data_IF_837001619362
#
_entry.id   IF_837001619362
#
_cell.length_a   1.000
_cell.length_b   1.000
_cell.length_c   1.000
_cell.angle_alpha   90.00
_cell.angle_beta   90.00
_cell.angle_gamma   90.00
#
_symmetry.space_group_name_H-M   'P 1'
#
loop_
_entity.id
_entity.type
_entity.pdbx_description
1 polymer ?
#
# COMPACT_ATOMS: atom_id res chain seq x y z
N UNK A 1 4.98 -28.35 30.99
CA UNK A 1 5.07 -27.69 29.71
C UNK A 1 4.92 -28.41 29.01
N UNK A 2 4.21 -27.58 27.93
CA UNK A 2 3.45 -27.80 26.71
C UNK A 2 3.58 -26.61 26.21
N UNK A 3 4.22 -25.99 24.99
CA UNK A 3 4.23 -24.75 24.44
C UNK A 3 3.14 -24.44 23.66
N UNK A 4 1.97 -23.06 24.02
CA UNK A 4 1.45 -22.63 22.99
C UNK A 4 2.60 -21.66 22.10
N UNK A 5 2.69 -22.15 20.82
CA UNK A 5 2.85 -21.15 20.33
C UNK A 5 2.17 -20.79 19.08
N UNK A 6 1.90 -19.79 19.57
CA UNK A 6 0.49 -18.58 18.97
C UNK A 6 1.10 -18.04 17.58
N UNK A 7 0.78 -18.50 16.14
CA UNK A 7 1.28 -18.25 15.08
C UNK A 7 1.46 -16.75 14.60
N UNK A 8 0.60 -15.72 15.41
CA UNK A 8 0.82 -14.37 15.50
C UNK A 8 1.60 -13.64 16.02
N UNK A 9 2.56 -14.11 17.13
CA UNK A 9 3.87 -13.47 17.78
C UNK A 9 5.16 -13.12 16.31
N UNK A 10 5.01 -13.84 15.41
CA UNK A 10 6.16 -13.76 14.59
C UNK A 10 6.02 -12.28 13.79
N UNK A 11 3.98 -12.45 13.09
CA UNK A 11 3.75 -11.48 12.65
C UNK A 11 3.93 -10.04 12.96
N UNK A 12 3.35 -9.94 14.47
CA UNK A 12 3.98 -8.53 15.41
C UNK A 12 5.10 -8.37 15.35
N UNK A 13 6.18 -9.31 15.82
CA UNK A 13 7.54 -8.93 15.52
C UNK A 13 8.21 -8.38 14.14
N UNK A 14 7.86 -9.03 13.22
CA UNK A 14 7.69 -8.34 11.75
C UNK A 14 7.15 -6.58 11.15
N UNK A 15 5.89 -6.71 11.99
CA UNK A 15 5.29 -5.24 12.60
C UNK A 15 6.34 -4.60 13.53
N UNK A 16 6.80 -4.80 14.51
CA UNK A 16 7.33 -3.71 15.62
C UNK A 16 9.04 -3.43 14.96
N UNK A 17 8.92 -4.52 13.38
CA UNK A 17 10.79 -4.39 13.14
C UNK A 17 10.87 -3.27 11.84
N UNK A 18 9.83 -3.43 10.93
CA UNK A 18 9.43 -2.63 9.88
C UNK A 18 8.65 -1.18 10.25
N UNK A 19 8.34 -1.40 11.69
CA UNK A 19 7.50 0.44 11.97
C UNK A 19 9.12 1.16 12.47
N UNK A 20 9.47 0.06 12.94
CA UNK A 20 10.79 0.66 13.47
C UNK A 20 12.08 1.97 12.80
N UNK A 21 11.93 2.23 11.12
CA UNK A 21 12.44 2.75 10.58
C UNK A 21 11.98 3.53 9.45
N UNK A 22 10.35 3.58 9.83
CA UNK A 22 10.04 4.84 8.71
C UNK A 22 9.96 5.67 9.54
N UNK A 23 11.27 6.96 9.16
CA UNK A 23 11.36 8.45 9.03
C UNK A 23 10.24 8.39 8.83
N UNK A 24 9.25 8.64 9.41
CA UNK A 24 7.74 10.05 8.88
C UNK A 24 8.39 11.19 8.37
N UNK A 25 8.06 10.87 6.81
CA UNK A 25 8.34 11.72 6.13
C UNK A 25 7.09 13.02 6.28
N UNK A 26 7.37 13.93 7.51
CA UNK A 26 6.61 15.05 7.86
C UNK A 26 5.40 15.54 7.32
N UNK A 27 5.04 15.18 5.82
CA UNK A 27 4.20 15.86 4.94
C UNK A 27 3.44 15.50 4.53
N UNK A 28 3.77 14.22 4.23
CA UNK A 28 2.50 13.16 3.01
C UNK A 28 1.44 12.14 4.07
N UNK A 29 0.74 12.53 4.59
CA UNK A 29 -0.60 11.59 5.30
C UNK A 29 -1.00 10.75 4.68
N UNK A 30 -1.26 9.54 5.04
CA UNK A 30 -2.46 8.35 4.17
C UNK A 30 -2.97 7.43 4.70
N UNK A 31 -3.93 7.75 3.78
CA UNK A 31 -5.00 6.04 4.42
C UNK A 31 -4.95 5.04 3.43
N UNK A 32 -5.22 3.99 4.14
CA UNK A 32 -5.25 2.52 3.09
C UNK A 32 -6.42 1.98 3.60
N UNK A 33 -7.16 1.23 2.92
CA UNK A 33 -8.10 0.33 3.08
C UNK A 33 -8.68 -0.48 1.82
N UNK A 34 -9.15 -1.69 2.24
CA UNK A 34 -9.78 -3.12 1.20
C UNK A 34 -11.36 -2.31 0.81
N UNK A 35 -12.12 -2.16 -0.56
CA UNK A 35 -12.75 -2.01 -0.82
C UNK A 35 -13.35 -2.86 -1.98
N UNK A 36 -13.66 -4.00 -1.57
CA UNK A 36 -14.57 -5.43 -2.62
C UNK A 36 -13.04 -5.72 -2.95
N UNK A 37 -12.94 -5.70 -3.97
CA UNK A 37 -11.54 -6.36 -4.90
C UNK A 37 -10.71 -5.31 -5.40
N UNK A 38 -10.85 -3.82 -4.76
CA UNK A 38 -9.76 -3.26 -5.06
C UNK A 38 -9.27 -2.75 -3.49
N UNK A 39 -8.08 -2.22 -3.71
CA UNK A 39 -7.17 -2.01 -2.67
C UNK A 39 -7.04 -0.62 -2.77
N UNK A 40 -7.28 0.59 -1.78
CA UNK A 40 -7.29 2.16 -1.81
C UNK A 40 -6.50 2.60 -1.59
N UNK A 41 -6.00 3.48 -1.98
CA UNK A 41 -4.73 4.77 -0.81
C UNK A 41 -5.20 6.02 -0.96
N UNK A 42 -5.17 6.56 -0.21
CA UNK A 42 -5.07 8.28 -0.35
C UNK A 42 -3.73 9.04 0.04
N UNK A 43 -3.41 9.89 -0.37
CA UNK A 43 -2.58 10.75 0.17
C UNK A 43 -2.80 12.02 -0.07
N UNK A 44 -2.91 12.40 1.23
CA UNK A 44 -2.66 14.44 1.37
C UNK A 44 -1.61 14.65 0.87
N UNK A 45 -1.60 15.58 -0.39
CA UNK A 45 -0.70 16.26 -1.62
C UNK A 45 -1.47 18.07 -1.77
N UNK A 46 -1.38 18.75 -0.32
CA UNK A 46 -2.69 19.59 -1.12
C UNK A 46 -1.31 20.56 -1.59
N UNK A 47 -1.48 21.50 -2.79
CA UNK A 47 -0.68 22.72 -3.10
C UNK A 47 0.69 21.84 -4.14
N UNK A 48 0.48 20.52 -4.48
CA UNK A 48 1.08 19.89 -5.32
C UNK A 48 0.88 19.88 -6.52
N UNK A 49 1.79 20.21 -7.71
CA UNK A 49 1.48 20.05 -8.75
C UNK A 49 1.00 18.98 -9.63
N UNK A 50 0.52 18.43 -10.10
CA UNK A 50 -0.05 17.11 -10.53
C UNK A 50 1.31 16.11 -11.37
N UNK A 51 1.63 17.74 -12.44
CA UNK A 51 3.10 16.69 -13.11
C UNK A 51 4.31 16.65 -12.30
N UNK A 52 4.78 16.90 -10.82
CA UNK A 52 5.35 17.02 -10.05
C UNK A 52 5.28 15.64 -9.67
N UNK A 53 3.98 14.57 -9.53
CA UNK A 53 3.90 13.81 -8.75
C UNK A 53 4.57 12.41 -9.52
N UNK A 54 5.07 11.86 -9.24
CA UNK A 54 6.01 10.48 -9.40
C UNK A 54 5.89 8.87 -9.24
N UNK A 55 5.05 8.25 -9.29
CA UNK A 55 4.67 6.98 -9.63
C UNK A 55 5.36 5.97 -9.77
N UNK A 56 6.13 5.02 -9.16
CA UNK A 56 7.04 4.33 -9.84
C UNK A 56 6.24 3.08 -8.81
N UNK A 57 6.67 1.64 -9.29
CA UNK A 57 6.27 0.68 -9.11
C UNK A 57 7.49 -0.41 -9.14
N UNK A 58 8.30 -1.34 -8.56
CA UNK A 58 9.75 -1.76 -8.70
C UNK A 58 9.54 -2.76 -7.90
N UNK A 59 9.14 -4.33 -7.88
CA UNK A 59 9.62 -5.26 -6.74
C UNK A 59 8.13 -5.19 -5.90
N UNK A 60 7.01 -4.74 -6.56
CA UNK A 60 5.89 -4.80 -5.54
C UNK A 60 6.16 -3.56 -4.33
N UNK A 61 7.33 -2.99 -4.54
CA UNK A 61 7.40 -1.32 -3.71
C UNK A 61 6.66 -0.65 -4.45
N UNK A 62 5.43 0.22 -4.11
CA UNK A 62 4.99 1.19 -4.54
C UNK A 62 6.15 2.75 -3.94
N UNK A 63 6.32 3.41 -4.86
CA UNK A 63 7.06 4.78 -4.13
C UNK A 63 6.31 6.20 -4.82
N UNK A 64 5.83 6.74 -4.17
CA UNK A 64 5.14 8.20 -4.15
C UNK A 64 5.94 8.92 -4.10
N UNK A 65 6.76 9.98 -5.13
CA UNK A 65 7.67 11.22 -4.83
C UNK A 65 6.49 12.61 -5.52
N UNK A 66 6.80 13.30 -4.70
CA UNK A 66 6.19 14.34 -4.92
C UNK A 66 7.14 15.94 -4.95
N UNK A 67 6.70 16.81 -5.53
CA UNK A 67 7.39 17.94 -4.59
C UNK A 67 6.57 18.79 -4.59
N UNK A 68 6.40 20.20 -3.33
CA UNK A 68 5.80 20.96 -3.10
C UNK A 68 6.74 22.30 -3.12
N UNK A 69 6.21 23.36 -3.94
CA UNK A 69 7.46 24.36 -4.32
C UNK A 69 6.41 25.60 -2.96
N UNK A 70 7.44 26.27 -2.27
CA UNK A 70 7.29 27.66 -1.48
C UNK A 70 6.02 28.59 -2.48
N UNK A 71 5.32 29.03 -2.13
CA UNK A 71 4.21 29.75 -2.73
C UNK A 71 4.99 31.24 -2.67
N UNK A 72 5.97 32.03 -1.46
CA UNK A 72 6.90 32.75 -1.26
C UNK A 72 7.50 33.18 -2.43
N UNK A 73 7.45 34.50 -2.90
CA UNK A 73 8.70 34.39 -4.33
C UNK A 73 9.97 35.07 -3.52
N UNK A 74 10.65 34.74 -3.88
CA UNK A 74 12.24 34.94 -3.81
C UNK A 74 13.07 35.57 -2.69
N UNK A 75 12.01 37.41 -3.12
CA UNK A 75 12.41 38.08 -2.56
C UNK A 75 11.63 38.96 -1.01
N UNK A 76 10.12 37.69 -1.25
CA UNK A 76 9.41 38.30 0.15
C UNK A 76 9.60 37.76 1.61
N UNK A 77 9.71 38.67 2.14
CA UNK A 77 9.67 38.28 3.88
C UNK A 77 8.83 37.28 4.83
N UNK A 78 9.04 36.22 4.80
CA UNK A 78 8.56 35.06 5.16
C UNK A 78 8.04 35.79 6.62
N UNK A 79 6.47 35.62 6.68
CA UNK A 79 6.15 36.33 8.09
C UNK A 79 5.94 34.98 9.05
N UNK A 80 5.14 33.43 8.20
CA UNK A 80 4.76 32.22 8.93
C UNK A 80 5.35 31.22 7.87
N UNK A 81 5.67 30.07 8.15
CA UNK A 81 6.04 29.00 7.18
C UNK A 81 5.54 27.43 8.26
N UNK A 82 4.30 27.30 8.20
CA UNK A 82 3.88 26.00 8.79
C UNK A 82 3.39 25.22 7.81
N UNK A 83 2.94 25.35 6.23
CA UNK A 83 3.14 24.47 5.56
C UNK A 83 4.22 24.15 5.02
N UNK A 84 4.67 22.50 5.67
CA UNK A 84 5.67 21.67 4.75
C UNK A 84 6.08 22.28 3.23
N UNK A 85 7.58 22.35 3.31
CA UNK A 85 7.63 22.54 1.53
C UNK A 85 9.10 21.72 1.03
N UNK A 86 9.30 21.47 -0.14
CA UNK A 86 10.35 20.42 -0.67
C UNK A 86 9.60 19.54 -1.04
N UNK A 87 10.53 18.34 -1.28
CA UNK A 87 10.47 16.79 -1.64
C UNK A 87 9.85 15.71 -0.82
N UNK A 88 8.71 15.47 -0.94
CA UNK A 88 8.03 14.19 -0.21
C UNK A 88 7.92 13.03 -1.09
N UNK A 89 8.36 11.71 -0.27
CA UNK A 89 8.80 10.71 -0.79
C UNK A 89 8.07 9.84 0.46
N UNK A 90 7.30 8.43 -0.13
CA UNK A 90 6.69 7.87 0.48
C UNK A 90 6.98 6.00 -0.02
N UNK A 91 6.72 5.32 0.55
CA UNK A 91 7.18 3.61 -0.01
C UNK A 91 6.23 3.08 0.67
N UNK A 92 5.52 2.07 -0.28
CA UNK A 92 4.47 0.99 0.26
C UNK A 92 4.94 -0.05 -0.35
N UNK A 93 4.86 -1.38 0.41
CA UNK A 93 5.36 -2.70 0.47
C UNK A 93 3.79 -2.84 -0.41
N UNK A 94 3.38 -3.52 -1.45
CA UNK A 94 2.17 -4.11 -2.04
C UNK A 94 2.37 -5.34 -1.90
N UNK A 95 0.73 -6.28 -1.55
CA UNK A 95 0.69 -7.80 -1.63
C UNK A 95 1.46 -8.15 -2.53
N UNK A 96 1.76 -9.79 -3.07
CA UNK A 96 1.60 -10.25 -3.99
C UNK A 96 0.25 -10.72 -4.96
N UNK A 97 -0.78 -10.09 -4.01
CA UNK A 97 -2.34 -10.73 -4.38
C UNK A 97 -2.83 -9.22 -4.72
N UNK A 98 -1.78 -8.04 -4.80
CA UNK A 98 -2.21 -6.91 -5.98
C UNK A 98 -1.72 -6.95 -7.24
N UNK A 99 -2.42 -6.59 -8.41
CA UNK A 99 -2.08 -6.36 -10.17
C UNK A 99 -1.94 -4.97 -9.91
N UNK A 100 -0.12 -4.71 -9.61
CA UNK A 100 0.18 -3.63 -10.14
C UNK A 100 0.35 -3.20 -11.10
N UNK A 101 -0.03 -4.08 -12.10
CA UNK A 101 -0.69 -3.51 -13.84
C UNK A 101 -1.18 -2.79 -14.42
N UNK A 102 -1.84 -2.91 -13.11
CA UNK A 102 -3.93 -2.15 -13.46
C UNK A 102 -4.32 -1.23 -12.35
N UNK A 103 -3.23 -0.68 -11.57
CA UNK A 103 -2.71 0.26 -10.71
C UNK A 103 -3.59 2.09 -11.62
N UNK A 104 -4.61 2.39 -11.27
CA UNK A 104 -5.22 3.99 -11.91
C UNK A 104 -5.05 4.42 -10.36
N UNK A 105 -4.52 5.85 -11.01
CA UNK A 105 -4.60 6.88 -10.05
C UNK A 105 -5.22 8.46 -10.62
N UNK A 106 -5.99 9.06 -9.53
CA UNK A 106 -6.25 10.11 -10.06
C UNK A 106 -5.84 11.25 -8.43
N UNK A 107 -6.29 12.66 -8.76
CA UNK A 107 -5.55 13.55 -8.16
C UNK A 107 -6.90 14.60 -8.46
N UNK A 108 -7.50 14.91 -6.90
CA UNK A 108 -8.49 15.57 -6.93
C UNK A 108 -8.08 16.32 -5.72
N UNK A 109 -8.65 17.47 -5.47
CA UNK A 109 -8.40 18.89 -4.79
C UNK A 109 -7.75 18.27 -3.54
N UNK A 110 -6.29 18.09 -3.98
CA UNK A 110 -5.31 18.13 -3.12
C UNK A 110 -4.97 16.38 -3.02
N UNK A 111 -5.74 15.81 -3.36
CA UNK A 111 -5.94 14.28 -2.64
C UNK A 111 -5.32 13.19 -3.72
N UNK A 112 -4.09 12.32 -3.55
CA UNK A 112 -3.74 11.36 -4.55
C UNK A 112 -4.36 10.47 -4.25
N UNK A 113 -5.62 9.77 -5.30
CA UNK A 113 -6.22 8.31 -4.91
C UNK A 113 -5.43 7.53 -5.64
N UNK A 114 -5.00 6.17 -5.39
CA UNK A 114 -4.58 4.82 -5.97
C UNK A 114 -5.67 3.85 -6.00
N UNK A 115 -5.78 3.12 -7.01
CA UNK A 115 -7.25 2.30 -6.81
C UNK A 115 -5.59 1.49 -7.41
N UNK A 116 -5.68 0.18 -7.15
CA UNK A 116 -4.62 -1.33 -7.18
C UNK A 116 -5.84 -2.62 -6.93
N UNK A 117 -6.44 -3.04 -8.30
CA UNK A 117 -7.35 -4.22 -8.10
C UNK A 117 -6.76 -5.98 -7.55
N UNK A 118 -7.04 -6.29 -6.55
CA UNK A 118 -7.02 -7.84 -6.33
C UNK A 118 -6.67 -8.46 -7.27
N UNK A 119 -5.98 -9.19 -7.65
CA UNK A 119 -4.96 -10.17 -9.14
C UNK A 119 -5.74 -11.21 -8.89
N UNK A 120 -6.52 -11.79 -10.15
CA UNK A 120 -7.39 -12.76 -10.67
C UNK A 120 -6.41 -14.26 -9.73
N UNK A 121 -5.48 -14.29 -9.84
CA UNK A 121 -4.67 -15.46 -9.65
C UNK A 121 -4.97 -15.64 -8.36
N UNK A 122 -4.75 -14.07 -7.42
CA UNK A 122 -4.75 -14.58 -5.62
C UNK A 122 -6.45 -14.66 -5.31
N UNK A 123 -7.57 -14.50 -6.26
CA UNK A 123 -8.85 -15.29 -5.47
C UNK A 123 -8.82 -16.27 -5.29
N UNK A 124 -9.61 -17.03 -3.95
CA UNK A 124 -9.44 -18.15 -3.72
C UNK A 124 -10.18 -19.40 -4.62
N UNK A 125 -9.28 -20.02 -4.50
CA UNK A 125 -9.68 -21.27 -5.47
C UNK A 125 -10.37 -22.32 -4.38
N UNK A 126 -11.93 -22.74 -4.81
CA UNK A 126 -12.15 -23.65 -4.11
C UNK A 126 -12.20 -25.27 -4.49
N UNK A 127 -10.88 -25.76 -3.75
CA UNK A 127 -10.90 -27.41 -4.30
C UNK A 127 -11.93 -28.36 -3.75
N UNK A 128 -12.63 -29.17 -4.49
CA UNK A 128 -13.72 -29.89 -4.73
C UNK A 128 -12.21 -30.90 -3.99
N UNK A 129 -12.77 -31.59 -3.36
CA UNK A 129 -12.55 -33.05 -2.86
C UNK A 129 -13.38 -34.31 -3.27
N UNK A 130 -12.80 -34.75 -4.22
CA UNK A 130 -13.34 -35.84 -4.77
C UNK A 130 -12.93 -37.74 -4.54
N UNK A 131 -14.10 -37.94 -3.67
CA UNK A 131 -13.97 -39.23 -2.87
C UNK A 131 -13.94 -40.32 -3.85
N UNK A 132 -13.25 -41.19 -3.41
CA UNK A 132 -13.01 -42.65 -4.07
C UNK A 132 -13.94 -43.80 -3.71
N UNK A 133 -15.06 -44.02 -4.38
CA UNK A 133 -15.86 -45.27 -4.09
C UNK A 133 -15.47 -46.68 -4.94
N UNK A 134 -14.26 -46.78 -4.49
CA UNK A 134 -13.92 -48.57 -5.02
C UNK A 134 -14.26 -49.49 -4.09
N UNK A 135 -15.62 -49.86 -3.81
CA UNK A 135 -15.99 -51.08 -2.92
C UNK A 135 -15.48 -51.91 -3.49
N UNK A 136 -14.23 -52.32 -3.01
CA UNK A 136 -13.51 -53.91 -3.74
C UNK A 136 -14.11 -54.93 -2.84
N UNK A 137 -15.03 -55.52 -3.47
CA UNK A 137 -15.53 -56.89 -2.67
C UNK A 137 -14.65 -57.68 -2.88
N UNK A 138 -14.05 -58.44 -2.08
CA UNK A 138 -13.19 -59.36 -1.74
C UNK A 138 -14.33 -60.52 -2.03
N UNK A 139 -14.09 -61.44 -2.95
CA UNK A 139 -14.46 -62.71 -3.15
C UNK A 139 -13.36 -63.66 -2.60
N UNK A 140 -14.25 -64.67 -1.77
CA UNK A 140 -13.51 -65.65 -0.88
C UNK A 140 -13.49 -66.87 -1.42
#
# INVERSE_FOLDING_TARGET
MLMRTDPFRDLDRFAQQMFGNVTRPSGMPMDAYRSGEDFIVHFDLPGIDPESIDLDVERNVLTVRAERRSPAPEDAEVIAAERPAGSFSRQLFLGDTLDTERIEASYEAGVLTLRIPVAEQAKPRKIQISGGSERRELRS
#
